data_IF_159509679292
#
_entry.id   IF_159509679292
#
_cell.length_a   1.000
_cell.length_b   1.000
_cell.length_c   1.000
_cell.angle_alpha   90.00
_cell.angle_beta   90.00
_cell.angle_gamma   90.00
#
_symmetry.space_group_name_H-M   'P 1'
#
loop_
_entity.id
_entity.type
_entity.pdbx_description
1 polymer ?
#
# COMPACT_ATOMS: atom_id res chain seq x y z
N UNK A 1 23.75 -31.03 46.66
CA UNK A 1 22.88 -30.89 46.45
C UNK A 1 22.72 -29.84 45.05
N UNK A 2 22.61 -30.39 43.59
CA UNK A 2 22.58 -29.90 42.46
C UNK A 2 21.66 -29.30 41.94
N UNK A 3 21.21 -27.70 42.05
CA UNK A 3 20.36 -27.16 41.83
C UNK A 3 20.52 -27.09 39.73
N UNK A 4 19.76 -27.81 39.30
CA UNK A 4 19.19 -28.08 37.79
C UNK A 4 18.81 -26.91 37.60
N UNK A 5 18.93 -25.70 36.75
CA UNK A 5 18.37 -24.76 35.97
C UNK A 5 18.86 -25.14 34.76
N UNK A 6 17.51 -25.70 34.21
CA UNK A 6 17.15 -26.23 32.91
C UNK A 6 16.48 -25.33 32.54
N UNK A 7 16.65 -23.56 32.57
CA UNK A 7 15.63 -22.77 31.68
C UNK A 7 15.15 -23.67 31.03
N UNK A 8 14.20 -23.84 30.23
CA UNK A 8 12.82 -23.86 29.12
C UNK A 8 13.20 -23.15 28.35
N UNK A 9 14.07 -22.98 27.31
CA UNK A 9 14.24 -22.23 26.16
C UNK A 9 12.75 -22.23 25.36
N UNK A 10 11.66 -20.93 25.29
CA UNK A 10 10.66 -20.52 24.81
C UNK A 10 10.39 -21.55 23.52
N UNK A 11 9.47 -22.52 23.36
CA UNK A 11 9.55 -23.02 21.93
C UNK A 11 9.17 -22.35 21.40
N UNK A 12 10.29 -21.79 19.97
CA UNK A 12 9.92 -21.01 18.97
C UNK A 12 8.60 -21.18 18.22
N UNK A 13 8.48 -20.66 17.06
CA UNK A 13 6.58 -20.28 16.36
C UNK A 13 7.44 -22.04 15.65
N UNK A 14 6.41 -23.19 15.37
CA UNK A 14 7.06 -24.02 14.15
C UNK A 14 6.89 -23.82 13.11
N UNK A 15 7.14 -24.25 11.87
CA UNK A 15 8.09 -24.04 10.78
C UNK A 15 6.80 -23.37 10.42
N UNK A 16 5.92 -23.35 9.92
CA UNK A 16 4.24 -23.39 9.71
C UNK A 16 4.49 -21.59 10.20
N UNK A 17 4.77 -21.45 11.14
CA UNK A 17 4.42 -20.06 12.30
C UNK A 17 5.43 -18.95 11.62
N UNK A 18 6.82 -19.56 11.58
CA UNK A 18 7.70 -18.67 11.18
C UNK A 18 7.54 -18.34 9.58
N UNK A 19 7.10 -19.39 8.54
CA UNK A 19 6.42 -18.74 7.62
C UNK A 19 5.65 -17.64 7.07
N UNK A 20 4.69 -17.66 8.34
CA UNK A 20 3.50 -16.54 8.14
C UNK A 20 4.29 -15.91 8.96
N UNK A 21 5.03 -15.34 10.07
CA UNK A 21 6.03 -14.49 10.75
C UNK A 21 6.77 -13.67 9.65
N UNK A 22 7.48 -14.51 8.60
CA UNK A 22 8.14 -14.08 7.55
C UNK A 22 7.51 -13.10 6.59
N UNK A 23 5.91 -13.96 6.04
CA UNK A 23 4.84 -12.98 5.50
C UNK A 23 4.71 -12.05 5.53
N UNK A 24 4.29 -11.61 6.89
CA UNK A 24 3.76 -10.10 7.68
C UNK A 24 4.88 -9.57 7.62
N UNK A 25 5.74 -9.97 8.44
CA UNK A 25 7.00 -8.82 8.37
C UNK A 25 7.33 -8.53 7.05
N UNK A 26 7.66 -9.38 5.89
CA UNK A 26 7.87 -8.93 4.22
C UNK A 26 7.02 -8.17 3.80
N UNK A 27 5.63 -8.18 4.00
CA UNK A 27 4.59 -7.35 3.54
C UNK A 27 4.27 -6.18 4.21
N UNK A 28 4.87 -5.98 5.71
CA UNK A 28 4.67 -4.91 6.34
C UNK A 28 6.01 -3.32 5.55
N UNK A 29 6.70 -4.47 5.42
CA UNK A 29 8.04 -3.65 4.85
C UNK A 29 8.16 -3.38 3.64
N UNK A 30 7.23 -3.68 2.81
CA UNK A 30 7.02 -3.62 1.29
C UNK A 30 5.62 -2.24 1.35
N UNK A 31 4.60 -2.31 2.26
CA UNK A 31 3.57 -1.43 2.84
C UNK A 31 4.16 -0.57 3.33
N UNK A 32 5.14 -0.12 3.93
CA UNK A 32 5.80 0.41 4.85
C UNK A 32 7.18 1.68 3.32
N UNK A 33 7.44 1.05 2.36
CA UNK A 33 8.27 1.30 1.54
C UNK A 33 9.48 1.22 2.29
N UNK A 34 9.79 0.45 3.56
CA UNK A 34 11.16 -0.14 3.58
C UNK A 34 11.79 -0.59 2.94
N UNK A 35 11.04 -1.58 1.40
CA UNK A 35 11.56 -2.35 0.85
C UNK A 35 10.58 -1.64 -0.71
N UNK A 36 11.77 -1.01 -1.36
CA UNK A 36 10.94 -0.23 -2.98
C UNK A 36 10.51 -0.84 -3.55
N UNK A 37 9.79 -0.34 -4.42
CA UNK A 37 9.24 -1.07 -5.50
C UNK A 37 10.57 -1.21 -6.60
N UNK A 38 10.55 -2.52 -7.39
CA UNK A 38 12.07 -2.43 -7.73
C UNK A 38 13.04 -2.67 -7.42
N UNK A 39 12.96 -2.96 -6.19
CA UNK A 39 14.12 -3.46 -5.50
C UNK A 39 14.35 -4.66 -4.79
N UNK A 40 15.61 -5.62 -5.60
CA UNK A 40 15.73 -6.67 -5.11
C UNK A 40 16.06 -7.07 -4.09
N UNK A 41 15.16 -8.71 -3.85
CA UNK A 41 15.15 -9.29 -2.60
C UNK A 41 15.51 -10.74 -2.68
N UNK A 42 16.81 -10.90 -2.56
CA UNK A 42 17.38 -12.46 -1.85
C UNK A 42 17.47 -13.13 -1.08
N UNK A 43 17.05 -14.48 -0.95
CA UNK A 43 16.82 -15.03 0.20
C UNK A 43 17.68 -15.17 1.34
N UNK A 44 18.48 -14.87 1.16
CA UNK A 44 20.00 -14.43 1.87
C UNK A 44 19.69 -13.54 2.67
N UNK A 45 19.50 -12.10 1.88
CA UNK A 45 19.52 -10.67 2.66
C UNK A 45 18.25 -10.90 3.41
N UNK A 46 16.80 -11.02 3.07
CA UNK A 46 16.16 -11.14 4.09
C UNK A 46 16.21 -12.46 5.37
N UNK A 47 17.06 -13.44 5.30
CA UNK A 47 17.16 -14.64 6.18
C UNK A 47 18.22 -14.18 7.23
N UNK A 48 18.95 -12.81 6.75
CA UNK A 48 19.69 -12.24 7.46
C UNK A 48 19.16 -11.20 8.69
N UNK A 49 18.39 -10.42 7.66
CA UNK A 49 17.33 -9.37 8.48
C UNK A 49 16.29 -9.95 8.88
N UNK A 50 16.01 -10.59 8.76
CA UNK A 50 14.93 -11.38 9.81
C UNK A 50 14.86 -12.24 11.23
N UNK A 51 16.81 -12.64 10.71
CA UNK A 51 17.07 -13.41 12.00
C UNK A 51 16.57 -14.93 11.74
N UNK A 52 15.97 -15.50 10.78
CA UNK A 52 15.61 -16.66 10.50
C UNK A 52 16.26 -17.76 9.34
N UNK A 53 15.97 -18.71 9.43
CA UNK A 53 16.39 -19.30 8.25
C UNK A 53 15.47 -19.51 7.05
N UNK A 54 16.27 -20.31 5.94
CA UNK A 54 16.21 -20.04 4.68
C UNK A 54 14.47 -20.56 3.75
N UNK A 55 14.45 -21.43 4.94
CA UNK A 55 13.07 -22.49 4.52
C UNK A 55 12.04 -21.11 4.28
N UNK A 56 11.48 -20.95 5.54
CA UNK A 56 10.23 -20.07 6.07
C UNK A 56 10.63 -18.82 5.25
N UNK A 57 11.82 -18.20 5.25
CA UNK A 57 11.82 -17.10 4.08
C UNK A 57 11.51 -17.19 2.71
N UNK A 58 12.14 -18.32 2.19
CA UNK A 58 11.43 -18.80 0.94
C UNK A 58 10.22 -19.22 0.93
N UNK A 59 9.35 -19.73 1.47
CA UNK A 59 8.09 -19.53 1.79
C UNK A 59 7.26 -18.49 1.56
N UNK A 60 7.39 -18.05 2.30
CA UNK A 60 6.99 -16.55 2.57
C UNK A 60 7.24 -15.48 1.22
N UNK A 61 8.16 -15.49 0.55
CA UNK A 61 8.37 -14.48 -0.65
C UNK A 61 7.85 -15.75 -2.15
N UNK A 62 7.73 -16.97 -1.86
CA UNK A 62 6.79 -17.08 -3.30
C UNK A 62 5.43 -16.87 -2.88
N UNK A 63 4.67 -17.20 -1.68
CA UNK A 63 3.17 -16.24 -1.38
C UNK A 63 2.74 -14.81 -1.88
N UNK A 64 4.39 -13.72 -1.57
CA UNK A 64 4.33 -12.67 -1.85
C UNK A 64 4.07 -12.67 -3.71
N UNK A 65 4.81 -13.38 -4.29
CA UNK A 65 4.88 -13.61 -5.54
C UNK A 65 3.65 -14.59 -6.54
N UNK A 66 3.31 -15.36 -5.90
CA UNK A 66 2.14 -16.22 -6.11
C UNK A 66 1.03 -14.53 -5.98
N UNK A 67 1.02 -14.00 -5.22
CA UNK A 67 0.35 -12.63 -4.80
C UNK A 67 0.27 -11.35 -5.58
N UNK A 68 1.61 -11.96 -6.26
CA UNK A 68 2.26 -10.44 -7.43
C UNK A 68 2.71 -9.14 -6.94
N UNK A 69 3.03 -9.38 -5.36
CA UNK A 69 4.00 -8.52 -4.71
C UNK A 69 5.50 -8.33 -5.10
N UNK A 70 5.76 -9.69 -5.33
CA UNK A 70 7.56 -9.82 -5.74
C UNK A 70 6.99 -10.26 -7.09
N UNK A 71 7.97 -10.14 -8.11
CA UNK A 71 8.15 -10.76 -9.33
C UNK A 71 9.66 -10.93 -9.83
N UNK A 72 10.18 -11.60 -10.79
CA UNK A 72 11.19 -12.23 -11.23
C UNK A 72 12.36 -11.26 -11.59
N UNK A 73 13.37 -10.34 -11.12
CA UNK A 73 14.20 -9.95 -11.44
C UNK A 73 14.80 -10.11 -12.49
N UNK A 74 15.20 -9.29 -13.84
CA UNK A 74 15.99 -9.08 -14.70
C UNK A 74 17.60 -9.63 -13.68
N UNK A 75 18.04 -10.95 -14.62
CA UNK A 75 19.11 -11.08 -13.56
C UNK A 75 19.29 -12.30 -12.28
N UNK A 76 17.99 -12.89 -12.32
CA UNK A 76 17.91 -13.59 -11.53
C UNK A 76 17.03 -13.07 -9.96
N UNK A 77 16.91 -14.33 -8.96
CA UNK A 77 16.14 -13.00 -7.72
C UNK A 77 14.95 -12.87 -7.81
N UNK A 78 13.72 -12.23 -6.87
CA UNK A 78 12.82 -11.47 -6.80
C UNK A 78 13.01 -10.24 -6.58
N UNK A 79 12.30 -9.19 -6.92
CA UNK A 79 11.98 -8.05 -6.98
C UNK A 79 10.82 -7.52 -6.46
N UNK A 80 10.41 -6.58 -5.70
CA UNK A 80 9.80 -5.94 -5.43
C UNK A 80 8.96 -5.64 -6.67
N UNK A 81 7.44 -5.78 -7.18
CA UNK A 81 6.94 -5.48 -8.10
C UNK A 81 6.87 -3.79 -8.45
N UNK A 82 6.55 -3.35 -10.05
CA UNK A 82 6.88 -2.76 -10.46
C UNK A 82 5.85 -2.20 -11.63
N UNK A 83 4.25 -1.40 -11.30
CA UNK A 83 3.18 -0.79 -11.95
C UNK A 83 3.27 0.00 -13.04
N UNK A 84 3.42 -0.05 -14.49
CA UNK A 84 3.56 0.83 -15.43
C UNK A 84 1.83 1.91 -15.13
N UNK A 85 1.90 2.82 -15.82
CA UNK A 85 0.84 3.13 -15.97
C UNK A 85 -0.84 2.91 -16.36
N UNK A 86 -0.42 1.45 -17.62
CA UNK A 86 -1.32 0.82 -17.94
C UNK A 86 -1.98 0.04 -16.43
N UNK A 87 -0.55 -0.73 -16.35
CA UNK A 87 -1.70 -2.21 -14.94
C UNK A 87 -1.87 -0.88 -13.70
N UNK A 88 -1.69 0.75 -13.91
CA UNK A 88 -2.20 1.80 -12.21
C UNK A 88 -3.64 1.71 -12.89
N UNK A 89 -4.16 2.07 -14.26
CA UNK A 89 -5.21 2.52 -14.72
C UNK A 89 -6.09 1.21 -14.65
N UNK A 90 -5.54 -0.31 -14.59
CA UNK A 90 -6.47 -1.37 -14.84
C UNK A 90 -6.63 -1.74 -13.22
N UNK A 91 -5.79 -1.64 -12.47
CA UNK A 91 -6.14 -1.91 -11.10
C UNK A 91 -7.14 -0.49 -10.50
N UNK A 92 -7.11 0.42 -10.71
CA UNK A 92 -8.22 1.40 -10.49
C UNK A 92 -9.43 1.16 -11.02
N UNK A 93 -9.30 0.61 -12.06
CA UNK A 93 -10.53 0.15 -12.72
C UNK A 93 -11.65 -1.04 -12.04
N UNK A 94 -10.38 -1.88 -11.27
CA UNK A 94 -11.26 -2.95 -10.84
C UNK A 94 -11.67 -2.40 -9.26
N UNK A 95 -10.82 -1.47 -8.51
CA UNK A 95 -11.23 -0.67 -7.26
C UNK A 95 -12.05 0.06 -7.66
N UNK A 96 -12.59 0.41 -8.70
CA UNK A 96 -13.84 1.61 -8.88
C UNK A 96 -15.04 0.83 -8.94
N UNK A 97 -15.24 -0.56 -9.60
CA UNK A 97 -16.02 -1.42 -9.34
C UNK A 97 -16.55 -2.06 -7.96
N UNK A 98 -15.71 -2.52 -7.17
CA UNK A 98 -15.65 -3.10 -6.18
C UNK A 98 -15.63 -2.24 -5.16
N UNK A 99 -15.08 -0.92 -4.90
CA UNK A 99 -15.79 -0.14 -4.13
C UNK A 99 -17.00 0.62 -4.07
N UNK A 100 -17.25 0.54 -5.16
CA UNK A 100 -18.93 1.36 -5.77
C UNK A 100 -19.78 0.50 -4.96
N UNK A 101 -19.68 -1.13 -5.65
CA UNK A 101 -20.14 -1.89 -5.12
C UNK A 101 -20.13 -2.02 -3.43
N UNK A 102 -19.15 -1.93 -2.24
CA UNK A 102 -19.05 -1.72 -1.41
C UNK A 102 -19.76 -0.40 -0.47
N UNK A 103 -19.90 0.40 -0.84
CA UNK A 103 -20.38 1.62 -0.81
C UNK A 103 -21.94 1.60 -0.55
N UNK A 104 -22.74 0.99 -1.99
CA UNK A 104 -24.01 0.86 -2.07
C UNK A 104 -24.78 -0.27 -1.04
N UNK A 105 -23.95 -1.50 -1.05
CA UNK A 105 -24.42 -2.56 0.05
C UNK A 105 -23.98 -1.89 1.61
N UNK A 106 -23.32 -0.53 1.72
CA UNK A 106 -22.92 -0.46 3.49
C UNK A 106 -24.12 0.78 3.40
N UNK A 107 -24.70 1.18 2.33
CA UNK A 107 -26.37 2.07 2.59
C UNK A 107 -27.14 0.90 2.97
N UNK A 108 -27.19 0.04 2.13
CA UNK A 108 -28.12 -1.23 2.39
C UNK A 108 -28.42 -1.54 3.58
N UNK A 109 -26.98 -2.13 4.20
CA UNK A 109 -26.56 -2.88 5.37
C UNK A 109 -26.36 -2.82 6.85
N UNK A 110 -25.41 -1.15 6.70
CA UNK A 110 -24.98 -0.80 7.81
C UNK A 110 -25.80 -0.79 8.84
N UNK A 111 -25.96 -1.25 10.07
CA UNK A 111 -26.78 -1.02 11.17
C UNK A 111 -26.63 0.56 11.79
N UNK A 112 -27.14 1.28 12.97
CA UNK A 112 -27.05 2.39 13.45
C UNK A 112 -25.71 2.80 13.76
N UNK A 113 -25.04 1.38 14.74
CA UNK A 113 -23.37 1.44 15.64
C UNK A 113 -22.84 2.02 13.86
N UNK A 114 -22.61 1.17 12.83
CA UNK A 114 -21.64 1.04 12.08
C UNK A 114 -21.86 2.70 11.69
N UNK A 115 -22.38 3.15 11.02
CA UNK A 115 -23.15 4.20 10.59
C UNK A 115 -22.82 5.56 11.34
N UNK A 116 -22.83 5.36 13.04
CA UNK A 116 -22.06 6.26 13.60
C UNK A 116 -21.05 6.19 13.60
N UNK A 117 -20.30 5.40 13.40
CA UNK A 117 -18.78 5.14 13.69
C UNK A 117 -18.49 5.88 12.54
N UNK A 118 -19.07 5.58 11.04
CA UNK A 118 -18.48 6.29 9.93
C UNK A 118 -18.65 7.30 9.74
N UNK A 119 -19.60 7.79 10.72
CA UNK A 119 -19.84 9.18 10.73
C UNK A 119 -18.91 9.91 12.14
N UNK A 120 -18.27 9.58 12.72
CA UNK A 120 -17.18 9.68 13.54
C UNK A 120 -15.63 9.65 12.78
N UNK A 121 -15.28 8.55 12.33
CA UNK A 121 -14.41 8.74 11.38
C UNK A 121 -14.48 9.87 10.66
N UNK A 122 -15.60 10.35 9.75
CA UNK A 122 -15.40 11.21 8.71
C UNK A 122 -15.47 12.55 9.75
N UNK A 123 -15.41 13.02 10.86
CA UNK A 123 -15.32 14.16 11.70
C UNK A 123 -13.91 14.51 12.05
N UNK A 124 -13.17 13.23 12.86
CA UNK A 124 -11.61 12.71 12.47
C UNK A 124 -10.71 13.03 11.69
N UNK A 125 -11.34 12.72 10.08
CA UNK A 125 -10.76 12.79 9.00
C UNK A 125 -10.80 14.79 8.90
N UNK A 126 -11.59 14.90 8.84
CA UNK A 126 -11.63 16.90 8.85
C UNK A 126 -11.03 17.65 10.22
N UNK A 127 -10.63 16.95 10.84
CA UNK A 127 -10.37 17.74 12.39
C UNK A 127 -8.35 17.55 12.06
N UNK A 128 -8.04 16.34 10.90
CA UNK A 128 -6.54 15.85 10.65
C UNK A 128 -5.98 17.53 10.77
N UNK A 129 -4.57 17.65 10.52
CA UNK A 129 -3.43 18.66 10.20
C UNK A 129 -3.33 18.29 8.84
N UNK A 130 -2.80 19.02 8.04
CA UNK A 130 -2.35 18.75 6.45
C UNK A 130 -0.92 18.33 6.47
N UNK A 131 -1.33 16.94 6.38
CA UNK A 131 -0.15 15.59 6.96
C UNK A 131 -0.69 14.59 5.95
N UNK A 132 -0.37 14.78 4.35
CA UNK A 132 -0.90 13.88 3.50
C UNK A 132 -0.31 12.20 4.31
N UNK A 133 0.09 12.05 4.84
CA UNK A 133 0.95 10.41 5.98
C UNK A 133 -0.14 10.24 6.60
N UNK A 134 -0.83 11.54 7.80
CA UNK A 134 -2.27 11.11 8.47
C UNK A 134 -3.12 10.73 7.82
N UNK A 135 -3.43 11.81 6.61
CA UNK A 135 -4.70 11.08 5.79
C UNK A 135 -5.16 10.15 4.99
N UNK A 136 -3.61 9.38 4.82
CA UNK A 136 -3.20 8.66 3.95
C UNK A 136 -3.80 7.32 5.04
N UNK A 137 -3.76 7.41 6.39
CA UNK A 137 -3.96 6.20 7.35
C UNK A 137 -5.10 6.13 7.60
N UNK A 138 -6.18 7.32 7.87
CA UNK A 138 -7.45 7.14 8.07
C UNK A 138 -8.47 7.28 6.61
N UNK A 139 -7.84 7.63 5.85
CA UNK A 139 -8.23 6.77 4.44
C UNK A 139 -8.36 5.23 4.64
N UNK A 140 -7.89 4.80 4.50
CA UNK A 140 -7.40 3.25 5.27
C UNK A 140 -8.54 3.16 6.45
N UNK A 141 -8.27 3.70 7.22
CA UNK A 141 -9.97 2.99 7.88
C UNK A 141 -11.17 3.50 7.71
N UNK A 142 -11.67 4.27 6.67
CA UNK A 142 -12.18 5.00 6.58
C UNK A 142 -13.24 3.88 5.31
N UNK A 143 -12.43 3.43 4.25
CA UNK A 143 -12.67 2.67 3.46
C UNK A 143 -12.96 1.41 4.15
N UNK A 144 -11.93 0.76 4.83
CA UNK A 144 -12.25 -0.85 5.56
C UNK A 144 -13.21 -0.78 6.28
N UNK A 145 -13.97 0.50 7.05
CA UNK A 145 -15.03 0.75 7.83
C UNK A 145 -16.47 0.34 6.67
N UNK A 146 -16.33 0.98 5.30
CA UNK A 146 -17.24 0.73 4.22
C UNK A 146 -17.22 -0.58 3.71
N UNK A 147 -16.02 -1.25 3.94
CA UNK A 147 -16.22 -2.62 3.28
C UNK A 147 -16.68 -3.46 4.35
N UNK A 148 -16.60 -3.14 5.40
CA UNK A 148 -16.73 -4.27 6.76
C UNK A 148 -18.30 -4.25 7.04
N UNK A 149 -19.06 -3.01 6.99
CA UNK A 149 -20.56 -2.46 7.38
C UNK A 149 -21.10 -3.22 5.50
N UNK A 150 -20.54 -3.11 4.20
CA UNK A 150 -21.06 -3.90 3.30
C UNK A 150 -22.38 -5.37 3.26
N UNK A 151 -21.45 -6.05 4.98
CA UNK A 151 -21.70 -7.11 5.20
C UNK A 151 -21.48 -8.11 4.00
N UNK A 152 -20.57 -7.89 3.18
CA UNK A 152 -20.37 -9.35 2.16
C UNK A 152 -19.13 -9.25 2.33
N UNK A 153 -18.86 -10.83 2.86
CA UNK A 153 -17.28 -11.25 2.94
C UNK A 153 -16.62 -11.71 1.58
N UNK A 154 -17.25 -12.07 0.76
CA UNK A 154 -16.43 -12.32 -0.77
C UNK A 154 -16.19 -11.25 -0.94
N UNK A 155 -16.87 -9.57 -1.31
CA UNK A 155 -16.70 -8.71 -1.74
C UNK A 155 -15.19 -7.97 -0.63
N UNK A 156 -15.57 -8.28 0.58
CA UNK A 156 -14.37 -7.97 1.14
C UNK A 156 -13.41 -8.34 1.04
N UNK A 157 -12.85 -10.16 1.05
CA UNK A 157 -11.87 -10.99 0.56
C UNK A 157 -11.20 -10.44 -0.94
N UNK A 158 -11.95 -9.69 -1.73
CA UNK A 158 -11.30 -9.22 -3.30
C UNK A 158 -10.78 -8.28 -3.04
N UNK A 159 -11.38 -6.76 -1.89
CA UNK A 159 -11.41 -5.90 -1.88
C UNK A 159 -9.68 -6.07 -1.40
N UNK A 160 -9.94 -6.82 -0.13
CA UNK A 160 -8.27 -6.66 0.49
C UNK A 160 -7.26 -7.49 -0.18
N UNK A 161 -7.37 -8.53 -1.31
CA UNK A 161 -6.55 -8.80 -1.95
C UNK A 161 -5.95 -7.52 -3.02
N UNK A 162 -6.99 -6.86 -3.61
CA UNK A 162 -6.36 -5.84 -4.24
C UNK A 162 -5.57 -5.01 -3.70
N UNK A 163 -6.21 -4.58 -2.52
CA UNK A 163 -5.56 -3.15 -2.10
C UNK A 163 -4.30 -3.46 -1.31
N UNK A 164 -4.04 -4.96 -1.25
CA UNK A 164 -2.31 -5.16 -0.85
C UNK A 164 -1.41 -4.71 -1.93
N UNK A 165 -1.80 -4.04 -3.11
CA UNK A 165 -1.20 -3.64 -4.50
C UNK A 165 -0.77 -2.00 -3.97
N UNK A 166 -2.09 -1.25 -3.46
CA UNK A 166 -1.93 -0.13 -3.35
C UNK A 166 -0.20 0.53 -3.12
N UNK A 167 0.12 -0.13 -1.88
CA UNK A 167 1.74 0.49 -1.34
C UNK A 167 2.80 -0.21 -2.34
N UNK A 168 2.90 -0.68 -3.12
CA UNK A 168 3.42 -0.52 -4.70
C UNK A 168 3.23 0.11 -5.53
N UNK A 169 2.31 1.25 -5.65
CA UNK A 169 2.02 2.17 -6.01
C UNK A 169 2.92 3.54 -6.23
N UNK A 170 3.76 3.37 -5.02
CA UNK A 170 4.60 4.90 -4.56
C UNK A 170 3.68 6.07 -3.67
N UNK A 171 4.53 6.62 -3.47
CA UNK A 171 3.74 8.13 -3.01
C UNK A 171 2.58 8.19 -2.70
N UNK A 172 1.60 8.58 -1.50
CA UNK A 172 0.11 8.27 -1.32
C UNK A 172 -0.75 9.79 -2.02
N UNK A 173 -1.52 9.14 -2.99
CA UNK A 173 -2.08 10.36 -3.64
C UNK A 173 -2.22 11.62 -2.88
N UNK A 174 -2.59 11.47 -2.00
CA UNK A 174 -2.61 12.67 -1.02
C UNK A 174 -1.65 14.09 -0.73
N UNK A 175 -0.10 13.41 -1.70
CA UNK A 175 0.78 14.49 -1.80
C UNK A 175 0.53 15.05 -3.69
N UNK A 176 -0.80 14.87 -4.07
CA UNK A 176 -1.39 15.45 -4.91
C UNK A 176 -1.53 17.45 -4.41
N UNK A 177 -1.64 18.15 -5.33
CA UNK A 177 -1.88 19.55 -4.76
C UNK A 177 -3.78 19.21 -4.83
N UNK A 178 -4.33 19.70 -3.33
CA UNK A 178 -5.36 20.16 -3.17
C UNK A 178 -6.15 18.75 -3.23
N UNK A 179 -5.55 17.66 -3.32
CA UNK A 179 -5.86 16.24 -3.03
C UNK A 179 -7.05 15.81 -1.70
N UNK A 180 -6.17 16.68 -0.51
CA UNK A 180 -6.84 16.63 1.00
C UNK A 180 -8.19 17.31 0.83
N UNK A 181 -8.46 18.40 0.60
CA UNK A 181 -9.69 18.94 0.49
C UNK A 181 -10.33 17.93 -0.54
N UNK A 182 -10.01 18.17 -1.50
CA UNK A 182 -11.08 17.01 -2.70
C UNK A 182 -11.66 16.18 -2.00
N UNK A 183 -10.73 15.38 -1.37
CA UNK A 183 -11.29 14.07 -0.87
C UNK A 183 -11.88 13.75 -0.02
N UNK A 184 -12.07 14.97 0.81
CA UNK A 184 -13.02 15.13 2.52
C UNK A 184 -14.01 15.82 1.34
N UNK A 185 -14.27 16.34 0.79
CA UNK A 185 -15.74 16.61 0.21
C UNK A 185 -16.27 15.44 -0.29
N UNK A 186 -15.92 15.04 -1.04
CA UNK A 186 -15.76 13.09 -1.72
C UNK A 186 -16.32 12.32 -0.73
N UNK A 187 -15.22 12.51 0.55
CA UNK A 187 -16.10 11.24 1.50
C UNK A 187 -17.05 11.75 2.20
N UNK A 188 -17.42 12.86 2.43
CA UNK A 188 -18.73 13.27 2.89
C UNK A 188 -19.94 13.07 1.92
N UNK A 189 -19.62 13.20 0.69
CA UNK A 189 -20.28 12.74 -0.07
C UNK A 189 -21.23 11.04 0.15
N UNK A 190 -19.60 10.02 0.26
CA UNK A 190 -20.10 8.72 0.22
C UNK A 190 -20.94 8.97 1.59
N UNK A 191 -20.38 9.30 2.55
CA UNK A 191 -20.70 9.10 3.94
C UNK A 191 -22.34 9.43 3.82
N UNK A 192 -22.53 10.56 3.50
CA UNK A 192 -23.98 10.86 3.08
C UNK A 192 -25.10 10.40 2.60
N UNK A 193 -24.45 9.78 1.56
CA UNK A 193 -25.45 8.71 0.64
C UNK A 193 -25.56 7.41 1.92
N UNK A 194 -24.71 6.90 2.14
CA UNK A 194 -24.65 5.53 3.23
C UNK A 194 -25.63 6.24 4.44
N UNK A 195 -25.42 7.07 5.20
CA UNK A 195 -26.35 7.29 6.24
C UNK A 195 -28.19 7.85 5.57
N UNK A 196 -28.38 8.09 4.34
CA UNK A 196 -29.80 8.61 4.32
C UNK A 196 -30.00 6.77 3.44
N UNK A 197 -29.12 5.64 3.19
CA UNK A 197 -29.57 4.63 2.53
C UNK A 197 -30.13 4.67 1.25
N UNK A 198 -29.57 5.31 0.59
CA UNK A 198 -29.34 5.92 -0.72
C UNK A 198 -27.99 4.89 -1.29
N UNK A 199 -28.38 3.32 -1.74
CA UNK A 199 -27.34 2.78 -2.07
C UNK A 199 -26.76 3.37 -3.86
N UNK A 200 -27.49 3.82 -4.80
CA UNK A 200 -27.47 4.13 -5.95
C UNK A 200 -26.13 5.45 -5.92
N UNK A 201 -26.63 6.39 -4.63
CA UNK A 201 -25.98 7.66 -4.58
C UNK A 201 -24.98 7.37 -3.94
N UNK A 202 -24.52 6.09 -3.24
CA UNK A 202 -23.61 5.69 -2.73
C UNK A 202 -22.48 5.03 -3.31
N UNK A 203 -23.19 4.36 -4.01
CA UNK A 203 -22.22 3.48 -5.44
C UNK A 203 -21.64 4.41 -6.45
N UNK A 204 -22.48 5.85 -7.45
CA UNK A 204 -22.03 6.69 -7.73
C UNK A 204 -20.83 7.88 -7.03
N UNK A 205 -21.07 7.69 -5.65
CA UNK A 205 -19.83 9.01 -5.32
C UNK A 205 -18.87 8.35 -4.93
N UNK A 206 -18.86 6.76 -4.64
CA UNK A 206 -17.64 5.81 -4.55
C UNK A 206 -16.92 5.58 -5.70
N UNK A 207 -17.58 5.70 -6.67
CA UNK A 207 -17.24 5.54 -7.88
C UNK A 207 -16.05 6.99 -8.45
N UNK A 208 -17.06 7.77 -8.31
CA UNK A 208 -16.61 9.28 -8.49
C UNK A 208 -15.15 9.74 -7.61
N UNK A 209 -15.36 9.04 -6.72
CA UNK A 209 -13.84 9.47 -5.68
C UNK A 209 -12.87 8.48 -6.25
N UNK A 210 -12.68 7.17 -6.34
CA UNK A 210 -11.77 6.45 -7.13
C UNK A 210 -10.98 6.52 -8.49
N UNK A 211 -12.37 7.44 -8.84
CA UNK A 211 -11.85 8.24 -10.92
C UNK A 211 -10.95 9.37 -9.99
N UNK A 212 -11.31 9.78 -9.17
CA UNK A 212 -10.54 11.13 -8.96
C UNK A 212 -9.20 10.90 -8.52
N UNK A 213 -8.80 9.67 -7.36
CA UNK A 213 -7.89 9.14 -7.30
C UNK A 213 -6.94 8.98 -8.04
N UNK A 214 -7.40 8.37 -9.21
CA UNK A 214 -6.41 7.97 -10.19
C UNK A 214 -6.12 9.05 -10.93
N UNK A 215 -6.64 10.26 -11.10
CA UNK A 215 -6.33 11.30 -11.54
C UNK A 215 -4.88 11.69 -10.29
N UNK A 216 -4.96 12.00 -9.45
CA UNK A 216 -4.04 12.33 -8.36
C UNK A 216 -3.38 10.97 -8.42
N UNK A 217 -3.37 9.89 -8.55
CA UNK A 217 -2.49 8.65 -8.50
C UNK A 217 -0.99 9.44 -9.56
N UNK A 218 -2.09 9.68 -10.88
CA UNK A 218 -1.04 9.84 -12.52
C UNK A 218 -0.22 11.16 -12.09
N UNK A 219 -1.21 11.98 -11.43
CA UNK A 219 -0.31 13.80 -11.43
C UNK A 219 1.10 13.11 -10.48
N UNK A 220 0.96 12.11 -8.96
CA UNK A 220 2.16 11.98 -8.33
C UNK A 220 3.17 10.96 -9.14
N UNK A 221 2.75 10.17 -10.17
CA UNK A 221 4.13 9.06 -10.91
C UNK A 221 4.25 10.18 -11.84
N UNK A 222 3.49 11.29 -12.62
CA UNK A 222 4.01 12.28 -13.54
C UNK A 222 5.20 13.22 -12.60
N UNK A 223 5.01 13.30 -11.34
CA UNK A 223 5.79 14.61 -10.97
C UNK A 223 7.06 13.06 -10.51
N UNK A 224 7.04 11.92 -10.43
CA UNK A 224 8.20 10.96 -9.73
C UNK A 224 9.04 11.12 -11.04
N UNK A 225 8.51 10.94 -12.14
CA UNK A 225 9.30 10.61 -13.20
C UNK A 225 9.79 11.83 -13.77
N UNK A 226 9.52 13.28 -13.35
CA UNK A 226 10.03 14.61 -13.85
C UNK A 226 10.61 14.45 -12.70
N UNK A 227 11.13 14.25 -11.84
CA UNK A 227 12.54 14.59 -10.31
C UNK A 227 13.55 13.05 -10.98
N UNK A 228 13.35 11.82 -11.52
CA UNK A 228 13.88 11.11 -11.30
C UNK A 228 14.72 11.67 -12.90
N UNK A 229 14.15 12.32 -13.95
CA UNK A 229 14.77 12.57 -15.38
C UNK A 229 15.72 13.87 -14.55
N UNK A 230 15.19 14.72 -13.47
CA UNK A 230 16.91 16.04 -13.05
C UNK A 230 17.37 15.53 -12.24
N UNK A 231 17.07 14.36 -11.21
CA UNK A 231 18.11 14.04 -10.68
C UNK A 231 19.47 13.36 -11.73
N UNK A 232 18.75 12.54 -12.66
CA UNK A 232 19.61 12.01 -13.91
C UNK A 232 20.52 13.10 -14.38
N UNK A 233 20.32 14.07 -15.05
CA UNK A 233 20.77 15.47 -15.18
C UNK A 233 21.44 15.80 -14.65
N UNK A 234 21.45 16.25 -13.19
CA UNK A 234 22.66 17.03 -12.69
C UNK A 234 23.69 15.84 -11.96
N UNK A 235 23.74 14.60 -12.41
CA UNK A 235 24.72 13.97 -12.47
C UNK A 235 25.49 14.04 -13.13
N UNK A 236 26.47 14.64 -13.37
CA UNK A 236 27.45 15.31 -14.77
C UNK A 236 28.14 14.08 -14.67
N UNK A 237 28.77 13.74 -15.68
CA UNK A 237 29.76 12.54 -15.40
C UNK A 237 31.23 12.87 -14.93
N UNK A 238 31.76 12.36 -13.94
CA UNK A 238 33.08 12.38 -13.86
C UNK A 238 34.10 13.03 -14.25
N UNK A 239 34.68 13.88 -14.17
CA UNK A 239 35.73 14.49 -15.24
C UNK A 239 36.57 13.15 -16.08
N UNK A 240 36.88 13.56 -17.31
CA UNK A 240 37.28 12.82 -18.06
C UNK A 240 38.71 12.06 -17.26
N UNK A 241 39.66 10.76 -18.01
CA UNK A 241 41.09 10.75 -17.43
C UNK A 241 41.99 11.94 -18.04
N UNK A 242 41.35 12.46 -19.07
CA UNK A 242 42.23 13.66 -19.63
C UNK A 242 42.22 14.71 -18.59
N UNK A 243 41.40 15.38 -17.76
CA UNK A 243 41.42 16.36 -16.97
C UNK A 243 42.12 16.55 -15.75
N UNK A 244 41.84 14.83 -15.39
CA UNK A 244 43.03 14.48 -14.03
C UNK A 244 44.44 14.66 -13.77
N UNK A 245 44.65 14.68 -15.39
CA UNK A 245 46.18 14.45 -15.63
C UNK A 245 46.55 16.23 -15.95
N UNK A 246 45.95 17.14 -15.93
CA UNK A 246 46.08 18.38 -16.02
C UNK A 246 46.16 19.39 -15.03
N UNK A 247 45.30 18.61 -13.90
CA UNK A 247 45.67 18.60 -12.32
C UNK A 247 46.77 18.30 -11.60
N UNK A 248 47.54 17.33 -12.22
CA UNK A 248 48.73 16.53 -11.05
C UNK A 248 49.79 16.94 -11.87
N UNK A 249 49.96 18.10 -12.79
CA UNK A 249 51.03 18.85 -13.33
C UNK A 249 51.15 19.62 -13.02
N UNK A 250 50.40 20.53 -12.45
CA UNK A 250 50.54 22.09 -11.68
C UNK A 250 51.20 21.85 -10.44
#
# INVERSE_FOLDING_TARGET
>A
MRINDSAEEPEGPTSRGRSQWAYERLHEAIREGTIEPGQRTMETDISAWLGISRTPVREAMRRLQAEGLLEHAAGGGLAVAIYDQRAIGEFYAVRESLEGTAAALAAENADATERGILQAIMESMQALPDDPRAHARENEAFHEHIYGAAHNRFLLKNLRALLNFVPLLGRTTYNAPGRVATALEEHQTIVTAILARDPVRAEEAARLHIRSALQSRMHVVAEDVRAAARRRSTRSLPAGPSERRAREAK
#
